data_IF_979761297438
#
_entry.id   IF_979761297438
#
_cell.length_a   1.000
_cell.length_b   1.000
_cell.length_c   1.000
_cell.angle_alpha   90.00
_cell.angle_beta   90.00
_cell.angle_gamma   90.00
#
_symmetry.space_group_name_H-M   'P 1'
#
loop_
_entity.id
_entity.type
_entity.pdbx_description
1 polymer ?
#
# COMPACT_ATOMS: atom_id res chain seq x y z
N UNK A 1 11.71 -4.09 5.28
CA UNK A 1 11.30 -3.19 3.87
C UNK A 1 11.10 -4.14 2.58
N UNK A 2 10.02 -4.52 2.05
CA UNK A 2 10.37 -4.75 0.98
C UNK A 2 9.43 -3.40 -0.20
N UNK A 3 9.94 -3.71 -1.53
CA UNK A 3 9.17 -2.65 -2.26
C UNK A 3 9.17 -3.50 -3.93
N UNK A 4 7.61 -2.93 -4.59
CA UNK A 4 7.75 -3.47 -5.77
C UNK A 4 7.38 -2.42 -7.01
N UNK A 5 8.13 -2.64 -8.26
CA UNK A 5 7.99 -1.81 -9.22
C UNK A 5 6.41 -1.55 -9.60
N UNK A 6 6.48 -0.15 -10.32
CA UNK A 6 4.99 0.29 -10.20
C UNK A 6 5.06 -0.47 -11.94
N UNK A 7 3.81 -0.96 -12.10
CA UNK A 7 3.17 -1.54 -13.64
C UNK A 7 3.68 -0.39 -14.25
N UNK A 8 3.01 0.52 -14.14
CA UNK A 8 3.49 1.54 -15.73
C UNK A 8 4.99 1.35 -15.76
N UNK A 9 6.15 1.79 -15.47
CA UNK A 9 7.00 1.21 -15.69
C UNK A 9 7.76 0.08 -16.49
N UNK A 10 7.15 -1.08 -15.70
CA UNK A 10 7.30 -2.33 -16.39
C UNK A 10 6.84 -2.45 -17.33
N UNK A 11 5.41 -1.89 -17.87
CA UNK A 11 5.14 -1.74 -19.36
C UNK A 11 5.73 -1.50 -20.23
N UNK A 12 6.17 -0.09 -19.90
CA UNK A 12 7.21 1.30 -20.56
C UNK A 12 8.66 0.65 -20.51
N UNK A 13 9.08 -0.50 -20.05
CA UNK A 13 10.07 -0.34 -19.93
C UNK A 13 10.74 -2.50 -20.68
N UNK A 14 9.10 -2.99 -20.68
CA UNK A 14 9.18 -4.75 -21.09
C UNK A 14 10.26 -5.25 -20.00
N UNK A 15 9.57 -4.96 -18.66
CA UNK A 15 10.15 -5.52 -17.48
C UNK A 15 9.13 -6.17 -16.87
N UNK A 16 9.63 -7.18 -16.08
CA UNK A 16 8.86 -8.04 -15.26
C UNK A 16 8.19 -7.48 -13.76
N UNK A 17 7.49 -7.17 -13.38
CA UNK A 17 6.98 -6.90 -12.57
C UNK A 17 6.22 -8.20 -11.65
N UNK A 18 6.78 -8.64 -10.12
CA UNK A 18 7.40 -9.76 -9.28
C UNK A 18 6.17 -9.80 -7.95
N UNK A 19 5.25 -10.70 -8.80
CA UNK A 19 4.23 -10.82 -7.44
C UNK A 19 4.69 -10.95 -6.25
N UNK A 20 3.57 -10.11 -5.24
CA UNK A 20 4.01 -10.28 -3.87
C UNK A 20 4.68 -11.08 -3.10
N UNK A 21 4.06 -12.42 -3.06
CA UNK A 21 4.45 -13.68 -2.84
C UNK A 21 6.21 -14.14 -3.05
N UNK A 22 6.67 -13.33 -4.30
CA UNK A 22 7.66 -13.26 -4.66
C UNK A 22 8.94 -12.70 -4.22
N UNK A 23 8.32 -11.49 -3.71
CA UNK A 23 8.85 -10.84 -3.04
C UNK A 23 9.25 -11.22 -1.36
N UNK A 24 8.84 -11.97 -1.15
CA UNK A 24 8.30 -12.00 0.55
C UNK A 24 8.67 -12.95 1.02
N UNK A 25 9.07 -13.91 -0.20
CA UNK A 25 9.40 -15.65 -0.66
C UNK A 25 11.06 -15.66 0.86
N UNK A 26 11.58 -14.90 0.43
CA UNK A 26 12.99 -14.36 1.06
C UNK A 26 13.03 -13.94 2.32
N UNK A 27 12.04 -13.63 2.85
CA UNK A 27 11.90 -12.57 4.11
C UNK A 27 12.04 -13.39 5.23
N UNK A 28 12.52 -13.08 6.50
CA UNK A 28 12.08 -13.51 7.83
C UNK A 28 10.85 -13.13 8.27
N UNK A 29 9.87 -13.86 8.12
CA UNK A 29 8.42 -13.46 8.36
C UNK A 29 8.19 -13.60 9.70
N UNK A 30 9.10 -14.14 10.48
CA UNK A 30 8.74 -13.77 11.98
C UNK A 30 9.07 -11.99 12.71
N UNK A 31 9.39 -11.48 11.71
CA UNK A 31 10.14 -10.08 11.62
C UNK A 31 8.89 -9.00 10.74
N UNK A 32 8.52 -7.98 11.31
CA UNK A 32 7.15 -7.25 10.51
C UNK A 32 7.95 -6.38 9.01
N UNK A 33 6.75 -7.03 8.21
CA UNK A 33 6.69 -6.73 7.00
C UNK A 33 6.49 -5.52 6.31
N UNK A 34 7.18 -4.49 5.84
CA UNK A 34 6.70 -3.33 5.31
C UNK A 34 6.72 -3.26 4.00
N UNK A 35 5.64 -3.25 3.10
CA UNK A 35 5.47 -3.38 1.61
C UNK A 35 5.25 -2.27 1.28
N UNK A 36 5.77 -1.77 0.19
CA UNK A 36 5.91 -0.45 -0.55
C UNK A 36 5.49 -0.51 -2.10
N UNK A 37 4.49 -0.44 -2.36
CA UNK A 37 3.54 -0.09 -3.78
C UNK A 37 2.93 0.91 -4.73
N UNK A 38 3.39 1.69 -5.39
CA UNK A 38 3.24 2.91 -6.10
C UNK A 38 1.79 2.44 -5.79
N UNK A 39 1.19 1.89 -6.71
CA UNK A 39 -0.61 1.51 -6.60
C UNK A 39 -1.08 0.68 -5.83
N UNK A 40 -2.26 0.86 -5.34
CA UNK A 40 -3.21 0.16 -3.91
C UNK A 40 -4.00 -0.69 -5.01
N UNK A 41 -3.54 -1.89 -5.69
CA UNK A 41 -3.83 -2.64 -6.28
C UNK A 41 -3.71 -4.40 -5.59
N UNK A 42 -4.08 -4.81 -5.97
CA UNK A 42 -4.15 -6.22 -5.39
C UNK A 42 -4.06 -6.16 -3.82
N UNK A 43 -4.42 -5.66 -2.94
CA UNK A 43 -4.35 -5.73 -1.88
C UNK A 43 -4.72 -7.14 -1.25
N UNK A 44 -5.62 -8.17 -1.57
CA UNK A 44 -5.38 -9.32 -1.18
C UNK A 44 -4.08 -10.19 -1.30
N UNK A 45 -3.83 -9.71 -2.31
CA UNK A 45 -2.09 -10.63 -2.69
C UNK A 45 -1.55 -10.35 -1.82
N UNK A 46 -1.19 -8.73 -1.54
CA UNK A 46 -0.09 -8.02 -0.64
C UNK A 46 -0.34 -8.86 0.52
N UNK A 47 -1.20 -8.83 1.11
CA UNK A 47 -1.82 -9.38 2.61
C UNK A 47 -1.71 -10.91 2.87
N UNK A 48 -2.18 -11.58 1.73
CA UNK A 48 -1.72 -13.27 1.82
C UNK A 48 0.01 -13.42 1.64
N UNK A 49 0.59 -12.46 1.30
CA UNK A 49 2.09 -12.35 0.83
C UNK A 49 3.23 -12.25 2.40
N UNK A 50 1.86 -11.84 3.24
CA UNK A 50 1.90 -11.72 5.07
C UNK A 50 2.49 -10.57 5.19
N UNK A 51 2.29 -9.16 4.30
CA UNK A 51 2.78 -7.50 4.90
C UNK A 51 1.54 -7.65 5.97
N UNK A 52 2.42 -7.18 6.80
CA UNK A 52 2.10 -6.10 8.17
C UNK A 52 1.46 -4.74 7.92
N UNK A 53 2.05 -3.78 6.53
CA UNK A 53 2.27 -2.72 6.94
C UNK A 53 2.06 -2.40 5.13
N UNK A 54 1.13 -2.24 4.45
CA UNK A 54 1.12 -1.94 3.32
C UNK A 54 1.44 -0.65 2.80
N UNK A 55 2.40 0.68 1.74
CA UNK A 55 1.80 2.04 1.62
C UNK A 55 2.15 2.40 0.11
N UNK A 56 1.07 2.78 0.19
CA UNK A 56 0.56 3.03 -1.32
C UNK A 56 0.50 5.19 -1.72
N UNK A 57 0.22 5.09 -2.79
CA UNK A 57 0.35 6.26 -3.12
C UNK A 57 -0.82 6.80 -4.72
N UNK A 58 -0.40 6.66 -5.46
CA UNK A 58 -0.65 6.92 -6.75
C UNK A 58 -2.23 7.66 -7.38
N UNK A 59 -2.84 7.25 -7.12
CA UNK A 59 -4.27 7.71 -6.79
C UNK A 59 -4.86 9.22 -6.52
N UNK A 60 -3.93 9.96 -5.93
CA UNK A 60 -4.11 11.49 -5.28
C UNK A 60 -5.38 11.91 -5.10
N UNK A 61 -5.87 10.67 -4.73
CA UNK A 61 -7.19 10.59 -4.28
C UNK A 61 -8.30 11.44 -5.31
N UNK A 62 -8.08 10.72 -6.33
CA UNK A 62 -8.68 11.31 -7.92
C UNK A 62 -8.16 12.71 -8.20
N UNK A 63 -7.69 13.67 -7.50
CA UNK A 63 -7.34 14.70 -7.36
C UNK A 63 -8.16 16.43 -7.95
N UNK A 64 -9.12 15.93 -8.51
CA UNK A 64 -9.88 16.78 -8.98
C UNK A 64 -11.52 15.73 -9.03
N UNK A 65 -12.43 17.08 -8.46
CA UNK A 65 -14.23 16.97 -8.46
C UNK A 65 -14.71 16.78 -10.02
N UNK A 66 -15.33 15.44 -10.77
CA UNK A 66 -15.60 14.64 -10.02
C UNK A 66 -14.92 13.28 -10.08
N UNK A 67 -13.61 13.37 -10.34
CA UNK A 67 -12.76 12.08 -10.61
C UNK A 67 -11.83 11.27 -9.18
N UNK A 68 -12.75 11.81 -7.84
CA UNK A 68 -12.45 11.17 -6.33
C UNK A 68 -13.33 10.64 -6.27
N UNK A 69 -14.94 10.87 -6.86
CA UNK A 69 -15.57 9.30 -6.84
C UNK A 69 -15.31 8.50 -7.56
N UNK A 70 -14.83 8.50 -8.84
CA UNK A 70 -14.51 7.57 -9.85
C UNK A 70 -13.14 6.75 -9.07
N UNK A 71 -12.72 7.78 -8.75
CA UNK A 71 -11.21 6.91 -7.74
C UNK A 71 -11.50 5.64 -6.95
N UNK A 72 -12.66 6.64 -6.07
CA UNK A 72 -12.95 5.64 -4.92
C UNK A 72 -13.74 4.51 -5.09
N UNK A 73 -14.45 4.29 -6.71
CA UNK A 73 -15.21 3.44 -7.24
C UNK A 73 -13.97 2.17 -7.85
N UNK A 74 -12.96 2.50 -8.24
CA UNK A 74 -12.29 1.42 -8.53
C UNK A 74 -11.23 1.13 -7.52
N UNK A 75 -10.45 1.75 -6.61
CA UNK A 75 -9.88 1.22 -5.69
C UNK A 75 -10.38 0.95 -4.85
N UNK A 76 -10.41 -0.41 -3.96
CA UNK A 76 -10.68 -0.76 -2.62
C UNK A 76 -10.30 0.37 -1.53
N UNK A 77 -9.16 0.64 -1.23
CA UNK A 77 -9.18 1.85 -0.92
C UNK A 77 -7.79 2.72 -1.74
N UNK A 78 -8.31 3.55 -1.85
CA UNK A 78 -8.35 5.31 -2.60
C UNK A 78 -7.37 5.70 -1.87
N UNK A 79 -7.65 6.15 -0.85
CA UNK A 79 -7.18 7.18 0.06
C UNK A 79 -7.21 6.49 1.69
N UNK A 80 -6.32 7.08 2.35
CA UNK A 80 -6.26 7.02 3.59
C UNK A 80 -5.94 5.83 4.23
N UNK A 81 -7.08 4.98 5.23
CA UNK A 81 -6.15 3.74 5.86
C UNK A 81 -7.34 2.70 5.90
N UNK A 82 -6.87 1.46 5.45
CA UNK A 82 -7.96 0.35 5.48
C UNK A 82 -7.26 -0.85 6.51
N UNK A 83 -7.79 -1.82 7.63
CA UNK A 83 -7.32 -2.66 7.10
C UNK A 83 -7.69 -4.04 6.93
N UNK A 84 -7.01 -4.96 6.46
CA UNK A 84 -7.27 -5.93 5.80
C UNK A 84 -6.30 -7.42 6.21
N UNK A 85 -7.24 -8.18 6.58
CA UNK A 85 -6.76 -9.20 7.83
C UNK A 85 -6.23 -8.29 8.87
N UNK A 86 -4.98 -9.17 8.49
CA UNK A 86 -3.63 -8.48 9.56
C UNK A 86 -3.15 -6.63 9.09
N UNK A 87 -3.03 -6.96 8.19
CA UNK A 87 -2.47 -6.13 7.03
C UNK A 87 -2.61 -4.66 7.68
N UNK A 88 -2.29 -3.88 7.81
CA UNK A 88 -2.41 -2.31 7.77
C UNK A 88 -2.11 -1.58 6.25
N UNK A 89 -3.06 -1.04 5.67
CA UNK A 89 -3.03 -0.20 4.35
C UNK A 89 -3.36 1.23 4.31
N UNK A 90 -2.41 1.96 3.98
CA UNK A 90 -2.03 3.39 4.06
C UNK A 90 -2.06 3.51 2.73
N UNK A 91 -2.86 4.50 1.85
CA UNK A 91 -3.02 4.99 0.69
C UNK A 91 -2.77 6.71 0.48
N UNK A 92 -1.92 7.51 0.86
CA UNK A 92 -1.80 9.02 0.54
C UNK A 92 -2.10 9.55 -0.67
N UNK A 93 -2.48 10.50 -0.79
CA UNK A 93 -2.89 11.57 -1.88
C UNK A 93 -1.39 11.90 -2.63
N UNK A 94 -0.95 12.53 -1.64
CA UNK A 94 0.47 12.38 -1.88
C UNK A 94 0.57 14.32 -1.82
N UNK A 95 1.99 14.75 -2.27
CA UNK A 95 2.13 16.03 -1.79
C UNK A 95 2.12 16.80 -3.82
N UNK A 96 2.53 16.20 -4.49
CA UNK A 96 2.39 16.71 -5.89
C UNK A 96 0.93 16.33 -6.58
N UNK A 97 1.05 16.92 -7.73
CA UNK A 97 -0.08 16.63 -8.73
C UNK A 97 0.41 16.10 -9.69
N UNK A 98 -0.81 15.49 -10.82
CA UNK A 98 -0.20 14.98 -11.84
C UNK A 98 -1.46 15.64 -13.16
N UNK A 99 -0.75 15.98 -14.30
CA UNK A 99 -1.84 16.27 -15.40
C UNK A 99 -1.98 17.75 -14.99
N UNK A 100 -3.32 18.61 -14.81
CA UNK A 100 -3.51 19.63 -14.72
C UNK A 100 -2.69 20.47 -13.60
N UNK A 101 -2.39 21.78 -13.17
CA UNK A 101 -2.01 22.27 -12.08
C UNK A 101 -2.63 22.77 -11.34
N UNK A 102 -3.67 22.24 -11.26
CA UNK A 102 -4.71 22.30 -9.92
C UNK A 102 -5.08 21.20 -8.82
N UNK A 103 -5.41 21.20 -8.17
CA UNK A 103 -6.68 20.04 -7.02
C UNK A 103 -7.66 21.10 -6.83
N UNK A 104 -8.89 19.56 -7.08
CA UNK A 104 -10.38 20.29 -6.06
C UNK A 104 -11.41 19.55 -5.50
N UNK A 105 -11.82 19.51 -4.50
CA UNK A 105 -12.32 18.67 -3.08
C UNK A 105 -11.54 17.74 -3.16
N UNK A 106 -10.01 17.68 -3.45
CA UNK A 106 -8.50 16.79 -2.50
C UNK A 106 -7.62 17.39 -2.09
N UNK A 107 -7.06 17.13 -1.03
CA UNK A 107 -6.19 17.82 -0.62
C UNK A 107 -4.25 17.42 -0.85
N UNK A 108 -3.44 18.03 -0.84
CA UNK A 108 -1.94 17.32 -0.65
C UNK A 108 -1.68 17.15 0.62
N UNK A 109 -1.36 16.12 0.42
CA UNK A 109 -0.90 15.54 2.33
C UNK A 109 0.60 15.23 2.22
N UNK A 110 1.16 15.18 3.54
CA UNK A 110 2.66 14.21 3.58
C UNK A 110 2.03 13.12 4.85
N UNK A 111 2.28 11.90 5.19
CA UNK A 111 1.57 11.31 6.02
C UNK A 111 3.08 11.02 6.61
N UNK A 112 3.08 11.20 8.28
CA UNK A 112 4.22 11.02 8.98
C UNK A 112 3.36 9.51 9.76
N UNK A 113 3.77 8.16 9.91
CA UNK A 113 3.69 7.13 10.02
C UNK A 113 4.41 6.67 11.20
N UNK A 114 4.10 6.88 12.61
CA UNK A 114 4.46 6.13 13.79
C UNK A 114 4.17 4.46 14.02
N UNK A 115 5.13 3.50 13.92
CA UNK A 115 5.47 2.27 14.02
C UNK A 115 5.52 1.89 15.17
N UNK A 116 4.71 1.42 16.06
CA UNK A 116 5.13 0.40 17.44
C UNK A 116 5.48 -0.73 17.12
N UNK A 117 5.89 -1.63 17.20
CA UNK A 117 6.53 -2.79 17.20
C UNK A 117 6.28 -3.75 18.81
N UNK A 118 5.38 -4.65 18.50
CA UNK A 118 5.15 -5.29 19.89
C UNK A 118 6.25 -6.75 20.06
N UNK A 119 6.23 -7.30 21.07
CA UNK A 119 7.25 -8.61 20.62
C UNK A 119 5.82 -9.62 20.27
N UNK A 120 5.59 -10.52 19.54
CA UNK A 120 4.92 -11.80 19.33
C UNK A 120 4.24 -12.36 20.84
N UNK A 121 3.14 -12.65 21.21
CA UNK A 121 2.55 -12.53 22.04
C UNK A 121 2.68 -14.69 21.86
N UNK A 122 3.12 -15.04 22.86
CA UNK A 122 3.52 -16.34 23.70
C UNK A 122 2.45 -16.75 23.25
N UNK A 123 2.36 -17.98 22.22
CA UNK A 123 1.30 -19.06 21.60
C UNK A 123 0.78 -19.51 23.26
N UNK A 124 -0.98 -19.51 22.97
CA UNK A 124 -1.27 -19.87 24.54
C UNK A 124 -1.21 -21.14 25.22
N UNK A 125 -0.11 -21.95 23.99
CA UNK A 125 -0.61 -23.47 23.88
C UNK A 125 1.01 -23.54 24.49
N UNK A 126 1.45 -23.00 24.69
CA UNK A 126 2.70 -23.86 25.98
C UNK A 126 2.40 -23.39 27.38
N UNK A 127 2.47 -24.84 27.54
CA UNK A 127 2.12 -26.00 28.83
C UNK A 127 3.41 -25.48 30.20
N UNK A 128 2.75 -24.71 30.94
CA UNK A 128 3.88 -24.78 32.12
C UNK A 128 4.25 -25.65 32.57
#
# INVERSE_FOLDING_TARGET
>A
LTGRKDPSRCRKMSDTRKDPDQLTACLDKTLPIIFMDHQPGQLDEVAAAGADLDLCGHTHDGQLFPLNIITGLIWENSCGYLKKGTMHNIVTSGAGIWGPNMRTATNSEICSITVHFYPARPNSSDPS
#
